data_IF_428846442575
#
_entry.id   IF_428846442575
#
_cell.length_a   1.000
_cell.length_b   1.000
_cell.length_c   1.000
_cell.angle_alpha   90.00
_cell.angle_beta   90.00
_cell.angle_gamma   90.00
#
_symmetry.space_group_name_H-M   'P 1'
#
loop_
_entity.id
_entity.type
_entity.pdbx_description
1 polymer ?
#
# COMPACT_ATOMS: atom_id res chain seq x y z
N UNK A 1 3.23 -24.40 20.69
CA UNK A 1 3.48 -23.19 19.24
C UNK A 1 3.53 -23.98 18.32
N UNK A 2 4.50 -24.62 18.20
CA UNK A 2 4.94 -25.11 17.03
C UNK A 2 3.86 -25.80 16.13
N UNK A 3 2.57 -26.34 16.43
CA UNK A 3 1.37 -27.30 15.82
C UNK A 3 0.43 -25.63 15.82
N UNK A 4 0.25 -25.05 16.36
CA UNK A 4 -0.31 -24.00 16.28
C UNK A 4 -0.11 -23.50 15.08
N UNK A 5 1.53 -23.11 14.43
CA UNK A 5 1.98 -22.36 13.43
C UNK A 5 1.67 -23.50 12.23
N UNK A 6 2.18 -24.83 12.43
CA UNK A 6 2.46 -25.93 11.52
C UNK A 6 0.87 -26.02 10.81
N UNK A 7 -0.68 -25.81 11.84
CA UNK A 7 -1.62 -25.98 11.09
C UNK A 7 -2.33 -24.48 10.43
N UNK A 8 -1.61 -23.48 11.00
CA UNK A 8 -1.76 -22.36 10.26
C UNK A 8 -1.77 -22.48 8.80
N UNK A 9 0.01 -22.66 8.63
CA UNK A 9 0.34 -22.88 7.54
C UNK A 9 -0.34 -23.69 6.50
N UNK A 10 -0.88 -24.99 6.87
CA UNK A 10 -1.54 -26.22 6.19
C UNK A 10 -2.64 -25.06 5.70
N UNK A 11 -2.93 -24.64 6.40
CA UNK A 11 -4.75 -24.03 6.11
C UNK A 11 -4.61 -22.68 5.04
N UNK A 12 -3.18 -21.65 5.01
CA UNK A 12 -2.96 -21.01 4.00
C UNK A 12 -2.64 -21.96 2.94
N UNK A 13 -1.90 -22.92 2.73
CA UNK A 13 -1.45 -23.41 1.54
C UNK A 13 -3.02 -24.21 0.54
N UNK A 14 -3.64 -25.04 1.64
CA UNK A 14 -5.05 -25.47 1.13
C UNK A 14 -5.92 -23.97 0.46
N UNK A 15 -5.86 -23.03 1.28
CA UNK A 15 -6.63 -21.85 0.35
C UNK A 15 -5.84 -21.41 -0.78
N UNK A 16 -4.44 -21.16 -0.83
CA UNK A 16 -4.22 -20.78 -1.73
C UNK A 16 -3.83 -21.87 -3.24
N UNK A 17 -4.17 -23.16 -2.52
CA UNK A 17 -4.62 -24.05 -3.79
C UNK A 17 -5.42 -23.83 -5.05
N UNK A 18 -6.57 -23.39 -3.51
CA UNK A 18 -8.21 -23.86 -3.95
C UNK A 18 -7.86 -22.23 -4.83
N UNK A 19 -7.92 -21.23 -4.36
CA UNK A 19 -8.11 -20.54 -5.08
C UNK A 19 -7.09 -20.03 -6.12
N UNK A 20 -6.20 -20.83 -6.20
CA UNK A 20 -5.47 -21.04 -7.65
C UNK A 20 -6.03 -21.46 -8.49
N UNK A 21 -6.54 -22.36 -8.27
CA UNK A 21 -7.43 -23.39 -9.09
C UNK A 21 -8.63 -22.54 -9.66
N UNK A 22 -9.40 -22.12 -8.96
CA UNK A 22 -10.80 -21.17 -9.06
C UNK A 22 -10.61 -19.86 -9.36
N UNK A 23 -9.54 -19.12 -9.19
CA UNK A 23 -9.45 -17.68 -9.53
C UNK A 23 -8.33 -17.50 -10.61
N UNK A 24 -8.06 -18.51 -11.20
CA UNK A 24 -7.01 -18.21 -12.25
C UNK A 24 -8.05 -18.81 -13.79
N UNK A 25 -9.20 -19.29 -13.34
CA UNK A 25 -9.81 -19.41 -14.70
C UNK A 25 -10.57 -17.95 -14.85
N UNK A 26 -10.80 -17.25 -14.02
CA UNK A 26 -11.87 -16.00 -13.43
C UNK A 26 -11.18 -14.64 -13.98
N UNK A 27 -9.79 -14.63 -13.34
CA UNK A 27 -8.47 -13.52 -13.79
C UNK A 27 -8.25 -13.68 -15.11
N UNK A 28 -8.01 -14.75 -15.50
CA UNK A 28 -7.69 -14.82 -17.39
C UNK A 28 -8.93 -14.78 -18.75
N UNK A 29 -10.03 -14.77 -17.56
CA UNK A 29 -11.36 -14.06 -18.33
C UNK A 29 -11.94 -12.79 -18.61
N UNK A 30 -11.36 -12.22 -17.52
CA UNK A 30 -12.64 -11.16 -17.11
C UNK A 30 -11.49 -9.60 -16.67
N UNK A 31 -10.68 -9.12 -17.66
CA UNK A 31 -10.12 -8.38 -16.84
C UNK A 31 -10.88 -6.94 -15.71
N UNK A 32 -12.11 -7.09 -15.83
CA UNK A 32 -12.38 -6.34 -14.97
C UNK A 32 -13.06 -6.68 -13.76
N UNK A 33 -12.60 -8.19 -13.69
CA UNK A 33 -13.29 -8.85 -11.97
C UNK A 33 -12.67 -8.02 -10.93
N UNK A 34 -13.14 -8.40 -9.41
CA UNK A 34 -12.76 -7.56 -8.96
C UNK A 34 -11.00 -8.04 -8.17
N UNK A 35 -10.74 -9.37 -8.53
CA UNK A 35 -9.28 -9.31 -8.48
C UNK A 35 -8.34 -9.03 -9.49
N UNK A 36 -8.82 -8.97 -10.82
CA UNK A 36 -7.93 -8.05 -11.42
C UNK A 36 -7.71 -6.42 -11.26
N UNK A 37 -8.84 -6.31 -10.81
CA UNK A 37 -9.02 -4.78 -10.61
C UNK A 37 -7.99 -4.51 -9.45
N UNK A 38 -8.15 -5.50 -8.39
CA UNK A 38 -7.44 -5.29 -7.15
C UNK A 38 -5.83 -5.29 -7.32
N UNK A 39 -5.48 -6.29 -8.17
CA UNK A 39 -4.15 -6.36 -8.36
C UNK A 39 -3.56 -5.44 -9.06
N UNK A 40 -4.09 -4.75 -10.15
CA UNK A 40 -3.49 -3.19 -11.05
C UNK A 40 -3.36 -2.12 -10.28
N UNK A 41 -4.39 -1.66 -9.22
CA UNK A 41 -4.40 -0.74 -8.43
C UNK A 41 -3.08 -1.09 -7.20
N UNK A 42 -3.52 -2.15 -6.89
CA UNK A 42 -2.28 -2.67 -6.06
C UNK A 42 -0.73 -2.66 -6.51
N UNK A 43 -0.68 -2.91 -7.80
CA UNK A 43 0.77 -3.13 -8.78
C UNK A 43 1.55 -1.28 -8.82
N UNK A 44 0.20 -0.39 -9.48
CA UNK A 44 0.56 0.87 -9.67
C UNK A 44 1.17 1.55 -8.45
N UNK A 45 0.15 1.60 -7.14
CA UNK A 45 1.27 1.80 -6.51
C UNK A 45 1.74 1.71 -5.79
N UNK A 46 2.30 0.00 -5.61
CA UNK A 46 3.65 -0.43 -5.59
C UNK A 46 5.12 0.14 -5.97
N UNK A 47 4.94 0.41 -7.44
CA UNK A 47 5.28 0.98 -8.54
C UNK A 47 5.95 2.47 -8.42
N UNK A 48 4.87 3.44 -8.29
CA UNK A 48 5.19 4.55 -7.47
C UNK A 48 5.58 4.76 -6.12
N UNK A 49 5.81 3.88 -5.20
CA UNK A 49 6.17 4.20 -3.65
C UNK A 49 7.46 4.10 -4.24
N UNK A 50 8.00 2.79 -5.46
CA UNK A 50 9.47 2.16 -5.56
C UNK A 50 10.29 3.19 -5.80
N UNK A 51 9.32 4.26 -7.09
CA UNK A 51 10.32 5.14 -7.80
C UNK A 51 10.13 6.22 -7.01
N UNK A 52 9.19 6.70 -6.23
CA UNK A 52 9.38 7.88 -5.37
C UNK A 52 10.26 7.56 -4.03
N UNK A 53 10.36 6.92 -3.64
CA UNK A 53 11.28 6.11 -2.80
C UNK A 53 12.93 6.37 -3.23
N UNK A 54 12.99 5.65 -4.15
CA UNK A 54 14.10 6.08 -4.55
C UNK A 54 14.60 7.46 -5.39
N UNK A 55 13.42 7.93 -5.96
CA UNK A 55 14.39 9.60 -6.39
C UNK A 55 14.46 10.35 -4.73
N UNK A 56 13.65 10.08 -3.70
CA UNK A 56 14.08 11.19 -2.51
C UNK A 56 15.28 10.20 -1.86
N UNK A 57 16.10 9.71 -2.47
CA UNK A 57 17.07 9.10 -1.62
C UNK A 57 16.91 7.60 -0.45
N UNK A 58 15.73 7.04 -0.77
CA UNK A 58 15.56 6.14 0.20
C UNK A 58 15.26 6.77 1.54
N UNK A 59 14.54 7.49 1.83
CA UNK A 59 14.49 8.52 3.08
C UNK A 59 13.13 8.06 3.27
N UNK A 60 12.34 7.12 2.59
CA UNK A 60 10.68 6.93 3.21
C UNK A 60 11.10 6.51 4.36
N UNK A 61 11.91 5.55 5.06
CA UNK A 61 11.17 5.21 6.71
C UNK A 61 12.97 6.01 7.04
N UNK A 62 13.76 6.26 6.51
CA UNK A 62 15.11 7.21 7.17
C UNK A 62 14.78 8.44 6.83
N UNK A 63 14.14 9.44 7.24
CA UNK A 63 14.07 10.71 7.05
C UNK A 63 15.67 11.75 7.63
N UNK A 64 15.32 12.78 6.31
CA UNK A 64 16.91 12.99 6.49
C UNK A 64 17.17 14.18 7.71
N UNK A 65 16.45 14.49 8.26
CA UNK A 65 16.58 15.14 9.47
C UNK A 65 17.19 16.56 9.42
N UNK A 66 17.34 17.14 8.51
CA UNK A 66 18.24 18.94 8.36
C UNK A 66 17.66 19.82 9.04
N UNK A 67 16.08 19.78 9.24
CA UNK A 67 15.32 21.02 9.64
C UNK A 67 14.08 19.90 10.46
N UNK A 68 13.55 18.76 10.14
CA UNK A 68 12.85 18.40 11.25
C UNK A 68 13.85 17.22 12.25
N UNK A 69 12.67 16.95 13.20
CA UNK A 69 13.68 16.17 14.14
C UNK A 69 12.30 15.44 14.53
N UNK A 70 11.20 14.97 13.17
CA UNK A 70 10.44 14.14 13.37
C UNK A 70 11.27 12.34 13.17
N UNK A 71 10.72 11.57 13.96
CA UNK A 71 11.13 10.04 13.63
C UNK A 71 10.01 9.85 11.82
N UNK A 72 10.61 8.60 11.51
CA UNK A 72 9.71 8.20 10.51
C UNK A 72 8.07 8.01 10.17
N UNK A 73 7.85 7.24 11.62
CA UNK A 73 6.73 7.02 11.91
C UNK A 73 5.68 8.82 12.03
N UNK A 74 5.82 9.41 12.74
CA UNK A 74 5.68 10.68 12.79
C UNK A 74 5.67 11.55 11.65
N UNK A 75 6.42 11.77 10.97
CA UNK A 75 6.93 12.67 9.86
C UNK A 75 5.62 11.92 8.66
N UNK A 76 5.41 10.31 8.39
CA UNK A 76 4.05 9.83 7.53
C UNK A 76 3.01 9.95 8.08
N UNK A 77 2.42 10.41 9.34
CA UNK A 77 1.40 10.51 9.95
C UNK A 77 1.44 12.01 9.58
N UNK A 78 2.17 13.10 9.55
CA UNK A 78 2.36 14.60 9.12
C UNK A 78 1.58 14.58 7.64
N UNK A 79 2.17 13.74 7.16
CA UNK A 79 2.26 13.75 5.44
C UNK A 79 0.40 13.28 5.44
N UNK A 80 0.22 12.26 5.95
CA UNK A 80 -1.59 11.71 6.07
C UNK A 80 -2.19 12.98 6.34
N UNK A 81 -2.17 13.47 7.64
CA UNK A 81 -2.81 14.84 8.03
C UNK A 81 -3.02 15.60 7.01
N UNK A 82 -2.22 16.22 5.95
CA UNK A 82 -1.88 16.72 5.18
C UNK A 82 -2.34 16.39 3.54
N UNK A 83 -3.07 15.06 3.64
CA UNK A 83 -3.63 14.27 2.90
C UNK A 83 -5.10 14.63 2.84
N UNK A 84 -5.62 14.37 4.58
CA UNK A 84 -6.77 14.21 4.85
C UNK A 84 -7.60 15.99 5.02
N UNK A 85 -6.66 16.72 5.09
CA UNK A 85 -6.70 18.51 5.14
C UNK A 85 -7.55 18.67 3.32
N UNK A 86 -6.23 18.23 2.53
CA UNK A 86 -6.42 18.42 0.98
C UNK A 86 -7.88 17.54 0.93
N UNK A 87 -8.16 16.54 0.64
CA UNK A 87 -9.60 15.68 0.77
C UNK A 87 -10.68 16.98 1.37
N UNK A 88 -10.61 17.34 2.67
CA UNK A 88 -11.31 18.17 3.07
C UNK A 88 -12.01 19.58 2.68
N UNK A 89 -10.81 19.88 1.88
CA UNK A 89 -10.30 21.48 1.40
C UNK A 89 -11.47 21.29 0.00
N UNK A 90 -10.60 20.42 -0.96
CA UNK A 90 -10.93 20.87 -2.15
C UNK A 90 -11.53 19.11 -3.07
N UNK A 91 -12.46 18.42 -1.58
CA UNK A 91 -12.77 16.98 -2.36
C UNK A 91 -11.50 15.76 -2.67
N UNK A 92 -12.04 14.95 -2.93
CA UNK A 92 -11.71 13.53 -2.83
C UNK A 92 -11.32 13.77 -4.54
N UNK A 93 -11.89 14.10 -5.41
CA UNK A 93 -11.86 14.24 -7.16
C UNK A 93 -10.86 15.43 -7.46
N UNK A 94 -9.52 15.49 -6.85
CA UNK A 94 -8.99 16.91 -6.86
C UNK A 94 -8.36 16.43 -8.11
N UNK A 95 -8.04 17.07 -9.65
CA UNK A 95 -7.43 16.86 -10.28
C UNK A 95 -6.17 17.23 -10.06
N UNK A 96 -5.48 18.13 -9.22
CA UNK A 96 -4.29 19.29 -9.40
C UNK A 96 -3.25 17.59 -8.61
N UNK A 97 -3.31 16.55 -8.26
CA UNK A 97 -2.69 16.11 -7.38
C UNK A 97 -3.43 14.26 -7.37
N UNK A 98 -2.51 13.14 -7.39
CA UNK A 98 -3.32 11.96 -7.18
C UNK A 98 -3.70 11.71 -5.51
N UNK A 99 -4.53 12.77 -4.72
CA UNK A 99 -4.71 12.10 -3.30
C UNK A 99 -4.88 10.91 -2.56
N UNK A 100 -5.88 10.27 -3.57
CA UNK A 100 -5.86 9.03 -3.15
C UNK A 100 -4.83 7.77 -3.34
N UNK A 101 -3.93 7.98 -3.98
CA UNK A 101 -2.96 6.67 -4.46
C UNK A 101 -2.03 7.46 -2.75
N UNK A 102 -1.90 8.72 -3.02
CA UNK A 102 -0.72 9.21 -1.96
C UNK A 102 -1.35 8.66 -0.72
N UNK A 103 -2.83 8.92 0.08
CA UNK A 103 -2.86 8.28 0.83
C UNK A 103 -2.71 7.25 1.25
N UNK A 104 -3.15 6.10 0.26
CA UNK A 104 -3.01 4.57 0.09
C UNK A 104 -1.72 4.59 0.39
N UNK A 105 -0.56 4.78 -0.16
CA UNK A 105 0.76 4.78 -0.40
C UNK A 105 1.44 5.63 1.03
N UNK A 106 0.98 6.32 2.33
CA UNK A 106 1.14 6.35 3.23
C UNK A 106 0.99 5.67 4.22
N UNK A 107 -0.38 5.16 3.88
CA UNK A 107 -0.80 4.44 4.83
C UNK A 107 0.42 2.91 5.34
N UNK A 108 0.44 2.43 4.04
CA UNK A 108 1.20 1.21 3.66
C UNK A 108 2.93 2.04 4.72
N UNK A 109 3.39 2.73 4.16
CA UNK A 109 4.93 3.75 4.76
C UNK A 109 4.53 3.69 6.18
N UNK A 110 3.44 3.98 6.60
CA UNK A 110 2.94 4.11 8.22
C UNK A 110 3.28 2.56 8.68
N UNK A 111 2.16 1.62 8.23
CA UNK A 111 2.99 0.08 8.45
C UNK A 111 3.78 -0.65 8.85
N UNK A 112 5.11 0.15 7.71
CA UNK A 112 6.28 -0.66 7.70
C UNK A 112 7.29 0.09 8.46
N UNK A 113 6.72 1.44 9.11
CA UNK A 113 7.67 2.59 10.07
C UNK A 113 7.34 1.57 11.48
N UNK A 114 6.40 0.83 11.66
CA UNK A 114 5.68 0.22 12.69
C UNK A 114 6.47 -0.66 13.63
#
# INVERSE_FOLDING_TARGET
MGDSRKKYEEMQQDNYEHSKYYWDVDRNKDPNSFSNRLDKEVKEIVELLKEKNAAYGNTALNPTNVFSKLNATEAICARIDDKLARISNRGINDETEDTIDDLIGYLLLLKMSM
#
